data_IF_537118391961
#
_entry.id   IF_537118391961
#
_cell.length_a   1.000
_cell.length_b   1.000
_cell.length_c   1.000
_cell.angle_alpha   90.00
_cell.angle_beta   90.00
_cell.angle_gamma   90.00
#
_symmetry.space_group_name_H-M   'P 1'
#
loop_
_entity.id
_entity.type
_entity.pdbx_description
1 polymer ?
#
# COMPACT_ATOMS: atom_id res chain seq x y z
N UNK A 1 -17.40 4.22 -0.58
CA UNK A 1 -17.12 3.66 -1.74
C UNK A 1 -16.37 2.39 -1.71
N UNK A 2 -16.67 1.70 -2.91
CA UNK A 2 -16.04 0.30 -2.66
C UNK A 2 -14.46 0.88 -3.12
N UNK A 3 -14.03 -0.49 -2.28
CA UNK A 3 -12.08 -0.50 -2.30
C UNK A 3 -12.09 -1.87 -3.24
N UNK A 4 -10.74 -1.39 -3.73
CA UNK A 4 -9.92 -2.62 -4.34
C UNK A 4 -8.90 -2.79 -3.64
N UNK A 5 -7.99 -4.25 -3.85
CA UNK A 5 -6.61 -4.62 -3.49
C UNK A 5 -5.63 -4.54 -4.82
N UNK A 6 -4.71 -3.84 -4.54
CA UNK A 6 -3.82 -3.14 -5.87
C UNK A 6 -2.41 -3.53 -5.36
N UNK A 7 -1.14 -4.33 -6.21
CA UNK A 7 0.08 -3.96 -6.68
C UNK A 7 0.60 -2.75 -6.54
N UNK A 8 1.08 -2.31 -5.64
CA UNK A 8 1.28 -0.91 -5.51
C UNK A 8 2.06 -0.48 -4.12
N UNK A 9 2.82 0.69 -4.52
CA UNK A 9 4.19 1.23 -3.12
C UNK A 9 3.08 2.23 -2.70
N UNK A 10 2.26 3.32 -3.57
CA UNK A 10 1.27 4.31 -3.24
C UNK A 10 0.25 3.93 -2.98
N UNK A 11 -0.51 4.84 -1.96
CA UNK A 11 -2.43 5.01 -1.50
C UNK A 11 -2.73 6.14 -0.98
N UNK A 12 -3.67 6.69 -1.73
CA UNK A 12 -4.21 8.12 -1.09
C UNK A 12 -5.11 7.35 0.44
N UNK A 13 -4.44 8.12 1.36
CA UNK A 13 -4.52 7.93 2.51
C UNK A 13 -5.30 9.28 3.24
N UNK A 14 -6.67 9.09 4.34
CA UNK A 14 -6.96 9.85 4.80
C UNK A 14 -7.10 9.75 6.57
N UNK A 15 -5.94 10.16 7.15
CA UNK A 15 -5.60 9.73 8.56
C UNK A 15 -7.09 10.18 9.47
N UNK A 16 -7.33 11.43 9.35
CA UNK A 16 -8.65 12.11 9.96
C UNK A 16 -9.70 11.12 10.02
N UNK A 17 -9.75 10.43 9.23
CA UNK A 17 -11.09 9.66 9.46
C UNK A 17 -11.39 8.70 10.67
N UNK A 18 -9.63 8.26 11.01
CA UNK A 18 -9.93 7.57 12.47
C UNK A 18 -9.76 6.08 11.95
N UNK A 19 -9.58 5.55 10.88
CA UNK A 19 -9.47 4.39 10.65
C UNK A 19 -8.20 3.80 10.29
N UNK A 20 -7.22 3.13 10.62
CA UNK A 20 -6.23 2.59 10.29
C UNK A 20 -6.09 2.48 9.06
N UNK A 21 -4.77 2.50 8.51
CA UNK A 21 -3.91 1.94 7.04
C UNK A 21 -4.14 0.57 6.62
N UNK A 22 -4.64 -0.05 6.27
CA UNK A 22 -3.98 -1.68 6.39
C UNK A 22 -3.38 -1.58 5.23
N UNK A 23 -2.15 -2.91 5.06
CA UNK A 23 -1.80 -3.64 3.71
C UNK A 23 -1.11 -4.57 4.46
N UNK A 24 -0.68 -5.16 2.95
CA UNK A 24 0.00 -6.35 2.94
C UNK A 24 1.43 -6.38 2.21
N UNK A 25 2.56 -7.05 3.13
CA UNK A 25 3.31 -7.39 2.53
C UNK A 25 3.44 -8.85 1.66
N UNK A 26 4.28 -9.16 0.67
CA UNK A 26 4.91 -10.54 0.39
C UNK A 26 6.40 -10.37 0.77
N UNK A 27 6.28 -11.32 2.02
CA UNK A 27 8.17 -11.60 2.51
C UNK A 27 8.43 -12.89 1.27
N UNK A 28 9.31 -12.87 1.18
CA UNK A 28 10.29 -13.81 0.26
C UNK A 28 10.45 -15.31 1.27
N UNK A 29 11.34 -15.09 1.85
CA UNK A 29 12.04 -15.94 2.91
C UNK A 29 11.71 -16.32 4.31
N UNK A 30 11.79 -17.36 4.92
CA UNK A 30 11.62 -17.22 6.40
C UNK A 30 12.77 -16.72 7.19
N UNK A 31 12.18 -16.13 8.31
CA UNK A 31 13.25 -15.22 9.16
C UNK A 31 13.56 -14.19 8.14
N UNK A 32 12.72 -13.75 7.41
CA UNK A 32 12.98 -12.21 6.98
C UNK A 32 12.90 -11.17 7.88
N UNK A 33 13.05 -10.02 8.05
CA UNK A 33 12.69 -8.87 8.62
C UNK A 33 12.70 -8.19 7.92
N UNK A 34 10.93 -8.34 7.61
CA UNK A 34 10.51 -6.79 6.78
C UNK A 34 10.49 -5.69 7.12
N UNK A 35 10.91 -4.00 6.56
CA UNK A 35 10.41 -2.59 7.22
C UNK A 35 9.85 -2.37 6.13
N UNK A 36 8.69 -1.59 6.22
CA UNK A 36 7.89 -0.54 5.34
C UNK A 36 8.36 0.90 6.10
N UNK A 37 8.63 1.43 4.79
CA UNK A 37 9.02 3.01 5.11
C UNK A 37 8.13 3.72 4.08
N UNK A 38 6.92 4.57 5.20
CA UNK A 38 6.26 5.75 4.83
C UNK A 38 6.65 6.91 4.25
N UNK A 39 6.89 7.46 3.11
CA UNK A 39 6.91 8.77 2.78
C UNK A 39 5.62 9.70 2.36
N UNK A 40 5.38 10.68 2.68
CA UNK A 40 4.65 11.64 2.25
C UNK A 40 4.84 12.24 0.53
N UNK A 41 4.20 13.33 0.23
CA UNK A 41 4.08 13.65 -1.22
C UNK A 41 5.23 14.73 -1.08
N UNK A 42 6.10 14.89 -0.87
CA UNK A 42 7.10 15.41 0.19
C UNK A 42 8.27 14.60 -0.52
N UNK A 43 8.31 13.55 -0.25
CA UNK A 43 9.46 12.67 -0.09
C UNK A 43 9.61 12.28 1.55
N UNK A 44 9.67 13.03 2.48
CA UNK A 44 9.70 13.20 3.82
C UNK A 44 9.19 11.73 4.38
N UNK A 45 10.40 10.88 4.96
CA UNK A 45 10.07 9.71 5.87
C UNK A 45 8.96 10.09 7.32
N UNK A 46 7.71 9.90 7.11
CA UNK A 46 6.88 9.96 7.83
C UNK A 46 6.61 8.78 8.91
N UNK A 47 7.00 7.71 8.29
CA UNK A 47 7.16 6.48 9.48
C UNK A 47 7.62 5.41 9.01
N UNK A 48 8.52 4.40 10.15
CA UNK A 48 8.88 3.54 9.86
C UNK A 48 8.61 1.93 10.54
N UNK A 49 8.06 0.89 10.14
CA UNK A 49 7.67 -0.14 10.39
C UNK A 49 8.48 -1.14 10.19
N UNK A 50 8.92 -2.01 11.45
CA UNK A 50 9.55 -3.10 12.23
C UNK A 50 9.03 -3.93 11.91
N UNK A 51 8.60 -4.68 11.15
CA UNK A 51 7.53 -5.80 11.41
C UNK A 51 8.36 -7.34 11.76
N UNK A 52 9.53 -6.78 12.50
CA UNK A 52 10.62 -8.24 12.95
C UNK A 52 10.56 -9.24 12.29
N UNK A 53 11.40 -10.61 12.43
CA UNK A 53 11.02 -11.55 12.17
C UNK A 53 9.89 -12.35 11.39
N UNK A 54 9.90 -12.35 10.15
CA UNK A 54 8.22 -12.86 9.53
C UNK A 54 8.83 -14.06 8.51
N UNK A 55 7.65 -15.06 8.50
CA UNK A 55 7.61 -16.00 7.79
C UNK A 55 7.19 -15.88 6.38
N UNK A 56 7.76 -16.95 5.05
CA UNK A 56 7.44 -16.57 4.01
C UNK A 56 6.00 -16.23 3.78
N UNK A 57 5.19 -15.65 3.26
CA UNK A 57 4.02 -15.52 2.37
C UNK A 57 3.71 -14.06 2.48
N UNK A 58 2.09 -13.90 2.64
CA UNK A 58 1.29 -12.88 3.02
C UNK A 58 1.21 -12.58 4.17
N UNK A 59 1.94 -11.02 4.78
CA UNK A 59 2.32 -10.75 6.31
C UNK A 59 0.94 -9.30 6.04
N UNK A 60 0.22 -9.01 6.78
CA UNK A 60 -0.64 -7.55 6.95
C UNK A 60 0.25 -6.80 7.96
N UNK A 61 0.08 -5.30 7.41
CA UNK A 61 0.82 -4.53 8.11
C UNK A 61 0.02 -3.51 8.70
N UNK A 62 -0.17 -2.36 9.65
CA UNK A 62 -1.01 -1.52 9.67
C UNK A 62 -0.51 -0.68 9.98
N UNK A 63 -0.89 1.06 9.89
CA UNK A 63 -0.86 2.29 10.03
C UNK A 63 -1.89 3.26 10.40
N UNK A 64 -1.30 3.88 11.57
CA UNK A 64 -2.37 4.43 12.23
C UNK A 64 -2.69 5.96 11.73
N UNK A 65 -1.75 6.27 10.50
CA UNK A 65 -1.92 7.30 9.91
C UNK A 65 -1.30 8.46 10.75
N UNK A 66 -0.18 8.39 11.48
CA UNK A 66 0.65 8.87 12.62
C UNK A 66 1.71 9.25 12.14
N UNK A 67 3.21 10.19 12.22
CA UNK A 67 4.15 9.92 12.46
C UNK A 67 4.87 9.25 13.50
N UNK A 68 6.33 9.04 13.55
CA UNK A 68 6.76 8.61 14.39
C UNK A 68 6.97 9.15 15.94
N UNK A 69 6.37 10.70 15.79
CA UNK A 69 6.42 11.37 17.13
C UNK A 69 5.06 11.43 17.34
N UNK A 70 3.96 10.83 16.92
CA UNK A 70 2.82 10.78 17.08
C UNK A 70 1.83 12.02 16.35
N UNK A 71 1.83 12.57 15.62
CA UNK A 71 1.53 13.82 15.18
C UNK A 71 0.61 12.88 13.90
N UNK A 72 -0.51 13.55 13.48
CA UNK A 72 -1.89 13.04 12.58
C UNK A 72 -1.51 13.26 11.77
N UNK A 73 -1.17 12.65 10.64
CA UNK A 73 -0.57 13.51 9.22
C UNK A 73 -1.95 13.82 8.44
N UNK A 74 -2.13 14.85 7.88
CA UNK A 74 -2.80 15.35 6.66
C UNK A 74 -3.29 14.08 5.57
N UNK A 75 -4.38 14.24 4.86
CA UNK A 75 -5.08 13.60 3.46
C UNK A 75 -3.95 13.73 2.77
N UNK A 76 -3.43 12.56 2.36
CA UNK A 76 -2.99 12.51 1.05
C UNK A 76 -2.33 11.37 0.21
N UNK A 77 -1.65 11.65 -0.81
CA UNK A 77 -0.50 10.42 -1.28
C UNK A 77 0.34 10.08 -0.57
N UNK A 78 0.80 8.91 -0.19
CA UNK A 78 1.52 8.10 0.57
C UNK A 78 2.03 7.23 0.15
N UNK A 79 3.82 7.11 0.24
CA UNK A 79 4.36 6.47 -0.91
C UNK A 79 4.60 5.06 0.31
N UNK A 80 4.54 3.68 0.32
CA UNK A 80 5.00 2.37 0.83
C UNK A 80 6.02 1.72 0.28
N UNK A 81 7.31 2.06 0.76
CA UNK A 81 8.47 1.15 0.17
C UNK A 81 8.27 -0.07 1.39
N UNK A 82 8.35 -1.37 0.84
CA UNK A 82 8.91 -2.58 1.83
C UNK A 82 10.21 -2.86 1.31
N UNK A 83 10.59 -3.70 2.22
CA UNK A 83 12.01 -4.17 2.25
C UNK A 83 12.63 -5.59 3.12
N UNK A 84 12.79 -6.58 2.86
CA UNK A 84 13.94 -6.71 3.60
C UNK A 84 15.44 -6.70 3.55
N UNK A 85 15.89 -6.20 4.65
CA UNK A 85 16.89 -6.70 4.75
C UNK A 85 17.83 -7.69 5.30
N UNK A 86 19.03 -8.95 4.92
CA UNK A 86 19.74 -9.74 4.87
C UNK A 86 21.00 -9.08 5.63
N UNK A 87 22.06 -9.70 6.23
CA UNK A 87 23.70 -9.61 6.62
C UNK A 87 23.87 -8.64 5.19
N UNK A 88 23.64 -9.05 3.90
CA UNK A 88 24.50 -8.90 2.90
C UNK A 88 23.79 -7.64 1.98
N UNK A 89 22.47 -8.31 1.87
CA UNK A 89 21.69 -7.53 0.81
C UNK A 89 20.13 -6.80 0.95
N UNK A 90 19.67 -5.71 0.65
CA UNK A 90 18.33 -5.38 0.81
C UNK A 90 17.70 -5.54 -0.51
N UNK A 91 16.23 -6.68 -0.10
CA UNK A 91 15.35 -7.06 -1.34
C UNK A 91 13.94 -5.90 -1.19
N UNK A 92 13.81 -5.52 -2.69
CA UNK A 92 12.53 -4.94 -2.24
C UNK A 92 11.40 -6.15 -2.13
N UNK A 93 10.31 -6.08 -1.41
CA UNK A 93 9.13 -6.42 -1.15
C UNK A 93 8.04 -6.01 -1.94
N UNK A 94 7.09 -6.79 -2.74
CA UNK A 94 5.63 -6.52 -3.04
C UNK A 94 5.14 -6.30 -1.92
N UNK A 95 4.28 -4.77 -2.31
CA UNK A 95 3.29 -4.40 -1.29
C UNK A 95 1.72 -4.63 -2.33
N UNK A 96 0.79 -4.81 -1.56
CA UNK A 96 -0.97 -4.88 -1.58
C UNK A 96 -1.19 -4.19 -1.22
N UNK A 97 -2.05 -2.82 -1.09
CA UNK A 97 -2.75 -1.53 -0.82
C UNK A 97 -4.08 -1.30 -1.54
N UNK A 98 -4.99 -1.03 -0.67
CA UNK A 98 -6.34 -0.80 -0.37
C UNK A 98 -6.30 0.36 -1.30
N UNK A 99 -6.76 0.51 -2.60
CA UNK A 99 -7.17 1.69 -3.41
C UNK A 99 -8.91 2.24 -3.59
N UNK A 100 -9.34 3.58 -3.16
CA UNK A 100 -10.60 3.38 -3.48
C UNK A 100 -11.14 3.90 -5.16
N UNK A 101 -12.68 3.36 -5.12
CA UNK A 101 -12.32 3.40 -6.51
C UNK A 101 -13.41 4.59 -6.80
N UNK A 102 -12.89 5.45 -7.52
CA UNK A 102 -13.87 6.70 -7.99
C UNK A 102 -14.68 6.34 -9.15
N UNK A 103 -14.45 5.87 -9.95
CA UNK A 103 -15.47 5.46 -11.49
C UNK A 103 -15.09 4.33 -11.94
N UNK A 104 -15.32 3.84 -13.20
CA UNK A 104 -15.09 2.56 -13.71
C UNK A 104 -15.36 2.90 -15.16
N UNK A 105 -14.52 2.73 -16.01
CA UNK A 105 -14.28 3.11 -17.69
C UNK A 105 -14.80 1.81 -18.40
N UNK A 106 -15.75 1.83 -18.98
CA UNK A 106 -16.12 0.81 -19.61
C UNK A 106 -15.66 0.82 -21.41
N UNK A 107 -14.86 -0.09 -21.74
CA UNK A 107 -14.45 0.52 -23.03
C UNK A 107 -15.80 -0.05 -23.99
N UNK A 108 -16.12 0.54 -24.86
CA UNK A 108 -17.39 -0.03 -25.72
C UNK A 108 -17.07 -0.57 -27.23
N UNK A 109 -16.23 -0.74 -27.01
CA UNK A 109 -15.47 -1.24 -28.40
C UNK A 109 -14.59 -2.38 -28.05
N UNK A 110 -15.29 -3.05 -26.36
CA UNK A 110 -14.35 -4.40 -26.01
C UNK A 110 -13.06 -4.54 -25.61
N UNK A 111 -12.56 -3.24 -25.38
CA UNK A 111 -10.99 -3.18 -24.36
C UNK A 111 -11.04 -3.59 -23.62
N UNK A 112 -9.65 -3.61 -22.59
CA UNK A 112 -9.83 -4.09 -21.15
C UNK A 112 -11.04 -2.84 -20.39
N UNK A 113 -11.16 -2.73 -19.02
CA UNK A 113 -11.90 -2.51 -18.20
C UNK A 113 -10.93 -1.43 -17.20
N UNK A 114 -11.30 -0.45 -17.40
CA UNK A 114 -10.32 0.34 -16.34
C UNK A 114 -10.32 0.99 -15.19
N UNK A 115 -10.08 1.14 -13.86
CA UNK A 115 -10.67 1.40 -12.53
C UNK A 115 -10.13 2.93 -12.56
N UNK A 116 -10.85 4.09 -12.24
CA UNK A 116 -10.09 5.28 -11.68
C UNK A 116 -10.30 5.35 -10.18
N UNK A 117 -9.22 5.09 -9.79
CA UNK A 117 -8.44 4.85 -8.19
C UNK A 117 -8.19 6.28 -7.48
N UNK A 118 -8.21 6.55 -6.30
CA UNK A 118 -7.99 7.61 -5.79
C UNK A 118 -6.24 7.14 -5.65
N UNK A 119 -5.70 8.98 -6.09
CA UNK A 119 -4.26 8.79 -5.67
C UNK A 119 -3.64 8.25 -6.53
N UNK A 120 -3.87 6.90 -7.35
CA UNK A 120 -3.40 5.68 -8.36
C UNK A 120 -3.90 6.49 -9.90
N UNK A 121 -5.12 6.96 -9.96
CA UNK A 121 -5.60 7.48 -11.17
C UNK A 121 -6.07 6.38 -12.26
N UNK A 122 -5.89 6.22 -13.59
CA UNK A 122 -6.47 5.05 -14.07
C UNK A 122 -5.65 3.79 -14.05
N UNK A 123 -6.27 2.27 -13.58
CA UNK A 123 -5.72 0.95 -13.90
C UNK A 123 -6.40 0.13 -14.16
N UNK A 124 -5.84 -0.79 -15.45
CA UNK A 124 -6.72 -1.97 -15.88
C UNK A 124 -7.14 -3.19 -14.60
N UNK A 125 -8.49 -3.28 -14.80
CA UNK A 125 -8.66 -4.05 -14.13
C UNK A 125 -7.75 -5.76 -13.48
N UNK A 126 -7.16 -6.06 -14.65
CA UNK A 126 -5.96 -6.96 -14.82
C UNK A 126 -5.04 -6.70 -13.29
N UNK A 127 -4.81 -5.58 -13.05
CA UNK A 127 -4.04 -5.66 -11.43
C UNK A 127 -4.79 -5.30 -10.43
N UNK A 128 -5.90 -6.19 -10.43
CA UNK A 128 -6.75 -5.59 -9.04
C UNK A 128 -6.29 -7.01 -8.39
N UNK A 129 -6.20 -6.93 -7.48
CA UNK A 129 -6.05 -8.64 -6.94
C UNK A 129 -7.77 -9.30 -6.30
N UNK A 130 -8.11 -8.09 -5.60
CA UNK A 130 -9.55 -8.42 -4.60
C UNK A 130 -9.89 -7.28 -5.23
N UNK A 131 -11.83 -7.55 -4.92
CA UNK A 131 -12.61 -6.32 -5.00
C UNK A 131 -12.73 -6.45 -3.46
N UNK A 132 -12.98 -5.38 -2.72
CA UNK A 132 -13.53 -5.24 -0.94
C UNK A 132 -15.07 -5.23 -1.41
N UNK A 133 -15.72 -5.74 -0.41
CA UNK A 133 -17.07 -5.68 -0.76
C UNK A 133 -17.26 -4.63 0.58
#
# INVERSE_FOLDING_TARGET
GRSVIVQTGEAYVDPASGKPFNGTVVVKDADSKPTITITDADGEVVRTIDMGTQKAGNVDFTWDGKDDDGLLLDKGNYTFTASSKTDTTTTALTTYLPATVNSVTLSKTGGEIMLNLAGLGSIGISKVQTIGL
#
